data_IF_209522789756
#
_entry.id   IF_209522789756
#
_cell.length_a   1.000
_cell.length_b   1.000
_cell.length_c   1.000
_cell.angle_alpha   90.00
_cell.angle_beta   90.00
_cell.angle_gamma   90.00
#
_symmetry.space_group_name_H-M   'P 1'
#
loop_
_entity.id
_entity.type
_entity.pdbx_description
1 polymer ?
#
# COMPACT_ATOMS: atom_id res chain seq x y z
N UNK A 1 -8.30 13.37 -40.88
CA UNK A 1 -8.48 14.18 -39.53
C UNK A 1 -6.93 15.33 -39.79
N UNK A 2 -7.64 16.76 -39.26
CA UNK A 2 -6.57 17.91 -39.11
C UNK A 2 -5.77 17.86 -37.95
N UNK A 3 -4.68 17.85 -37.83
CA UNK A 3 -3.82 18.08 -36.87
C UNK A 3 -4.00 19.62 -36.66
N UNK A 4 -4.25 20.51 -35.21
CA UNK A 4 -4.75 21.68 -34.43
C UNK A 4 -3.13 22.45 -34.12
N UNK A 5 -2.93 23.88 -34.70
CA UNK A 5 -2.19 24.70 -34.47
C UNK A 5 -1.46 24.98 -33.40
N UNK A 6 -0.16 24.79 -32.97
CA UNK A 6 1.10 25.92 -32.61
C UNK A 6 0.05 26.63 -31.50
N UNK A 7 0.80 26.44 -30.27
CA UNK A 7 0.68 27.23 -29.21
C UNK A 7 1.68 28.31 -28.86
N UNK A 8 2.47 29.11 -29.85
CA UNK A 8 3.41 30.27 -29.23
C UNK A 8 2.83 31.42 -29.45
N UNK A 9 2.03 31.63 -28.09
CA UNK A 9 2.09 32.90 -27.44
C UNK A 9 1.69 33.19 -26.20
N UNK A 10 2.74 33.90 -25.22
CA UNK A 10 2.73 34.46 -24.36
C UNK A 10 1.32 34.98 -23.99
N UNK A 11 0.57 34.37 -22.53
CA UNK A 11 -0.07 35.23 -22.32
C UNK A 11 0.27 36.49 -21.08
N UNK A 12 0.62 37.73 -21.02
CA UNK A 12 0.40 38.47 -20.12
C UNK A 12 -0.42 39.45 -19.59
N UNK A 13 -1.07 39.05 -18.47
CA UNK A 13 -2.28 39.80 -17.81
C UNK A 13 -1.74 40.58 -16.67
N UNK A 14 -1.43 42.03 -17.58
CA UNK A 14 -1.52 43.15 -16.21
C UNK A 14 -2.17 42.82 -15.42
N UNK A 15 -2.59 43.09 -14.19
CA UNK A 15 -3.40 43.21 -12.88
C UNK A 15 -3.15 44.55 -12.82
N UNK A 16 -3.85 45.45 -13.07
CA UNK A 16 -3.79 47.15 -12.67
C UNK A 16 -4.88 46.72 -11.08
N UNK A 17 -4.07 47.67 -10.11
CA UNK A 17 -4.23 47.96 -8.43
C UNK A 17 -5.15 48.95 -8.23
N UNK A 18 -6.58 49.12 -7.74
CA UNK A 18 -7.10 50.55 -7.75
C UNK A 18 -6.23 51.41 -7.20
N UNK A 19 -6.37 52.53 -7.64
CA UNK A 19 -5.84 53.97 -6.79
C UNK A 19 -7.03 53.96 -5.46
N UNK A 20 -6.67 54.29 -4.46
CA UNK A 20 -7.79 54.77 -3.77
C UNK A 20 -7.22 56.58 -2.98
N UNK A 21 -7.75 57.22 -3.13
CA UNK A 21 -7.76 58.79 -2.61
C UNK A 21 -6.88 59.25 -1.93
N UNK A 22 -5.93 59.99 -1.64
CA UNK A 22 -5.38 60.26 -0.54
C UNK A 22 -6.34 61.54 0.25
N UNK A 23 -7.02 61.52 1.12
CA UNK A 23 -7.29 62.71 1.99
C UNK A 23 -6.51 62.88 3.24
N UNK A 24 -5.84 64.60 2.99
CA UNK A 24 -4.99 64.59 4.33
C UNK A 24 -5.50 64.76 5.23
N UNK A 25 -4.69 63.68 6.33
CA UNK A 25 -4.86 64.46 7.63
C UNK A 25 -3.47 64.35 8.26
N UNK A 26 -3.56 65.29 8.54
CA UNK A 26 -1.88 65.83 9.41
C UNK A 26 -1.78 64.86 10.73
N UNK A 27 -1.00 64.21 10.59
CA UNK A 27 -0.10 63.31 11.27
C UNK A 27 0.88 63.96 12.25
N UNK A 28 0.58 64.15 12.91
CA UNK A 28 1.65 64.20 14.01
C UNK A 28 2.38 63.14 14.30
N UNK A 29 3.48 63.35 14.70
CA UNK A 29 4.37 61.51 15.12
C UNK A 29 4.05 61.67 16.17
N UNK A 30 3.60 60.45 16.76
CA UNK A 30 3.54 60.53 18.63
C UNK A 30 5.04 60.65 19.33
N UNK A 31 4.50 61.33 20.63
CA UNK A 31 6.38 61.49 21.26
C UNK A 31 6.89 60.48 21.83
N UNK A 32 8.67 60.41 21.11
CA UNK A 32 9.30 59.50 21.57
C UNK A 32 9.10 59.11 22.99
N UNK A 33 8.67 57.50 23.31
CA UNK A 33 8.50 57.08 24.68
C UNK A 33 10.18 56.75 25.47
N UNK A 34 10.03 57.08 26.52
CA UNK A 34 11.23 57.28 26.95
C UNK A 34 12.11 56.00 27.39
N UNK A 35 13.77 55.45 27.38
CA UNK A 35 14.00 54.08 27.96
C UNK A 35 13.07 53.23 29.48
N UNK A 36 12.58 53.82 29.63
CA UNK A 36 11.63 53.32 30.73
C UNK A 36 10.22 52.96 30.21
N UNK A 37 9.30 54.19 29.40
CA UNK A 37 8.00 53.48 29.48
C UNK A 37 8.08 52.71 28.00
N UNK A 38 9.10 52.01 27.48
CA UNK A 38 9.51 51.20 26.09
C UNK A 38 9.58 49.76 27.10
N UNK A 39 10.15 49.98 28.01
CA UNK A 39 10.69 48.70 28.91
C UNK A 39 9.18 48.12 29.66
N UNK A 40 8.46 49.01 30.08
CA UNK A 40 7.31 48.78 30.61
C UNK A 40 6.01 48.30 29.59
N UNK A 41 5.90 48.81 27.90
CA UNK A 41 5.57 48.45 27.06
C UNK A 41 5.68 47.44 27.16
N UNK A 42 7.25 46.84 26.61
CA UNK A 42 7.52 45.59 26.32
C UNK A 42 7.36 44.26 27.35
N UNK A 43 7.47 44.87 28.88
CA UNK A 43 6.76 43.62 29.71
C UNK A 43 5.19 43.41 29.55
N UNK A 44 4.15 44.77 29.61
CA UNK A 44 3.27 44.32 29.04
C UNK A 44 2.68 43.54 28.23
N UNK A 45 3.33 43.47 26.54
CA UNK A 45 2.92 42.34 25.55
C UNK A 45 3.40 41.45 26.21
N UNK A 46 4.66 40.79 26.89
CA UNK A 46 5.40 39.56 27.28
C UNK A 46 3.97 39.25 28.12
N UNK A 47 3.19 40.03 29.63
CA UNK A 47 2.44 39.52 30.25
C UNK A 47 0.83 39.49 29.58
N UNK A 48 0.58 39.62 28.23
CA UNK A 48 -0.54 39.65 27.87
C UNK A 48 -0.35 38.52 26.95
N UNK A 49 0.69 38.27 26.12
CA UNK A 49 1.28 36.20 25.92
C UNK A 49 1.37 35.50 26.41
N UNK A 50 1.91 35.95 27.66
CA UNK A 50 1.67 34.51 29.24
C UNK A 50 0.12 34.48 29.80
N UNK A 51 -0.27 35.47 29.63
CA UNK A 51 -1.71 35.60 30.09
C UNK A 51 -2.97 34.72 28.93
N UNK A 52 -2.34 34.36 27.74
CA UNK A 52 -3.30 34.10 26.99
C UNK A 52 -2.49 32.91 26.50
N UNK A 53 -1.48 32.10 27.01
CA UNK A 53 -1.10 30.70 27.20
C UNK A 53 -1.38 29.63 27.95
N UNK A 54 -1.93 30.79 29.37
CA UNK A 54 -2.64 30.12 30.69
C UNK A 54 -3.98 29.96 30.55
N UNK A 55 -4.63 30.54 29.76
CA UNK A 55 -6.31 30.94 29.57
C UNK A 55 -6.46 29.84 28.64
N UNK A 56 -5.73 28.69 28.09
CA UNK A 56 -5.69 27.78 27.18
C UNK A 56 -5.94 26.63 27.42
N UNK A 57 -5.33 26.33 28.94
CA UNK A 57 -5.14 24.65 29.75
C UNK A 57 -6.49 24.48 30.35
N UNK A 58 -7.48 24.44 29.73
CA UNK A 58 -8.95 24.13 29.90
C UNK A 58 -9.41 22.94 28.73
N UNK A 59 -8.76 22.46 28.18
CA UNK A 59 -9.58 21.28 27.00
C UNK A 59 -9.90 20.21 27.74
N UNK A 60 -10.73 19.72 28.16
CA UNK A 60 -11.50 18.26 28.26
C UNK A 60 -10.34 17.07 27.56
N UNK A 61 -10.53 15.96 28.00
CA UNK A 61 -9.55 14.78 28.14
C UNK A 61 -10.71 14.31 26.52
N UNK A 62 -9.55 14.90 25.48
CA UNK A 62 -9.68 14.19 24.34
C UNK A 62 -8.90 13.39 23.98
N UNK A 63 -9.53 12.53 23.48
CA UNK A 63 -8.69 11.10 23.33
C UNK A 63 -7.55 11.18 22.20
N UNK A 64 -6.45 11.04 22.78
CA UNK A 64 -4.68 11.24 21.99
C UNK A 64 -5.56 11.40 20.42
N UNK A 65 -5.19 12.32 19.54
CA UNK A 65 -4.87 12.03 18.67
C UNK A 65 -3.76 11.23 18.09
N UNK A 66 -4.04 9.99 17.08
CA UNK A 66 -3.37 9.09 16.68
C UNK A 66 -2.32 9.56 16.02
N UNK A 67 -0.78 10.12 16.19
CA UNK A 67 0.03 10.65 15.62
C UNK A 67 1.14 10.19 14.54
N UNK A 68 0.11 10.66 13.56
CA UNK A 68 0.73 10.23 11.80
C UNK A 68 2.17 10.41 11.94
N UNK A 69 2.85 9.26 11.95
CA UNK A 69 4.18 9.28 12.23
C UNK A 69 4.65 9.57 10.75
N UNK A 70 4.58 11.08 10.49
CA UNK A 70 5.19 11.05 9.37
C UNK A 70 6.83 10.76 9.07
N UNK A 71 7.02 9.93 8.46
CA UNK A 71 8.63 10.15 8.11
C UNK A 71 9.16 10.63 6.85
N UNK A 72 9.89 11.78 7.34
CA UNK A 72 10.40 12.96 6.60
C UNK A 72 11.39 12.07 5.83
N UNK A 73 12.13 11.18 5.90
CA UNK A 73 13.31 10.38 5.37
C UNK A 73 12.90 8.77 5.90
N UNK A 74 12.77 7.94 4.59
CA UNK A 74 13.28 6.52 5.41
C UNK A 74 14.25 6.22 5.09
N UNK A 75 14.97 5.38 5.96
CA UNK A 75 16.16 4.48 5.89
C UNK A 75 16.24 3.11 4.89
N UNK A 76 15.24 2.75 4.54
CA UNK A 76 14.94 1.66 3.63
C UNK A 76 13.51 1.77 2.88
N UNK A 77 13.70 1.63 1.16
CA UNK A 77 12.64 1.57 0.62
C UNK A 77 11.40 0.29 1.44
N UNK A 78 11.63 -0.20 2.08
CA UNK A 78 10.85 -1.17 2.82
C UNK A 78 10.30 -0.53 3.99
N UNK A 79 10.83 0.54 4.45
CA UNK A 79 9.92 1.16 5.36
C UNK A 79 8.66 1.88 4.51
N UNK A 80 8.69 2.29 3.07
CA UNK A 80 7.63 2.54 1.94
C UNK A 80 6.62 1.95 1.81
N UNK A 81 6.85 0.36 1.92
CA UNK A 81 5.48 -0.73 2.36
C UNK A 81 4.65 -0.12 3.16
N UNK A 82 3.22 0.19 2.73
CA UNK A 82 2.30 0.58 2.73
C UNK A 82 1.95 1.73 3.20
N UNK A 83 0.98 2.13 3.78
CA UNK A 83 0.32 3.84 3.96
C UNK A 83 0.09 4.13 2.44
N UNK A 84 -0.98 3.51 1.53
CA UNK A 84 -0.79 3.75 0.52
C UNK A 84 -1.91 5.01 0.28
N UNK A 85 -1.99 5.47 -0.57
CA UNK A 85 -3.02 6.60 -1.15
C UNK A 85 -4.69 6.01 -0.97
N UNK A 86 -5.76 6.45 -0.49
CA UNK A 86 -6.90 6.13 -1.16
C UNK A 86 -7.52 7.42 -2.29
N UNK A 87 -7.92 7.01 -2.83
CA UNK A 87 -8.63 8.30 -4.49
C UNK A 87 -9.73 8.24 -4.68
N UNK A 88 -10.47 8.89 -4.23
CA UNK A 88 -11.98 9.09 -4.55
C UNK A 88 -12.50 9.06 -5.89
N UNK A 89 -13.26 7.84 -6.84
CA UNK A 89 -13.61 7.69 -8.19
C UNK A 89 -14.73 9.06 -7.99
N UNK A 90 -14.22 9.65 -9.15
CA UNK A 90 -15.56 10.71 -8.99
C UNK A 90 -16.24 10.87 -10.98
N UNK A 91 -15.22 10.40 -11.48
CA UNK A 91 -16.27 9.97 -13.59
C UNK A 91 -16.51 8.60 -13.77
N UNK A 92 -15.77 8.16 -12.96
CA UNK A 92 -16.58 6.49 -13.39
C UNK A 92 -17.38 5.74 -12.73
N UNK A 93 -17.77 6.71 -11.84
CA UNK A 93 -19.02 6.19 -10.79
C UNK A 93 -19.74 7.52 -10.67
N UNK A 94 -20.13 8.33 -11.70
CA UNK A 94 -21.11 8.81 -11.92
C UNK A 94 -22.75 8.21 -12.02
N UNK A 95 -23.22 8.89 -11.39
CA UNK A 95 -24.95 8.59 -11.07
C UNK A 95 -24.79 6.89 -9.83
N UNK A 96 -23.82 6.92 -9.14
CA UNK A 96 -23.84 5.94 -8.14
C UNK A 96 -24.11 7.01 -7.02
N UNK A 97 -25.06 6.42 -5.89
CA UNK A 97 -25.30 7.19 -4.72
C UNK A 97 -24.55 7.09 -3.93
N UNK A 98 -23.50 6.66 -3.94
CA UNK A 98 -22.27 6.55 -3.24
C UNK A 98 -20.89 7.10 -3.30
N UNK A 99 -20.00 6.98 -2.14
CA UNK A 99 -18.90 7.16 -2.87
C UNK A 99 -17.81 5.82 -3.42
N UNK A 100 -17.53 5.78 -4.39
CA UNK A 100 -16.48 4.92 -4.65
C UNK A 100 -15.15 5.48 -4.04
N UNK A 101 -13.95 4.39 -3.65
CA UNK A 101 -13.19 4.96 -3.13
C UNK A 101 -11.87 4.07 -3.61
N UNK A 102 -10.91 4.19 -4.23
CA UNK A 102 -9.85 3.09 -4.79
C UNK A 102 -8.41 3.02 -3.65
N UNK A 103 -8.21 2.04 -3.08
CA UNK A 103 -6.99 1.91 -2.36
C UNK A 103 -5.70 1.75 -3.12
N UNK A 104 -4.89 2.24 -3.60
CA UNK A 104 -4.11 2.48 -4.63
C UNK A 104 -2.86 1.81 -4.15
N UNK A 105 -2.83 0.35 -3.82
CA UNK A 105 -2.12 -0.40 -3.62
C UNK A 105 -0.63 -0.41 -4.82
N UNK A 106 -0.59 0.29 -5.53
CA UNK A 106 0.07 -0.14 -7.26
C UNK A 106 1.41 0.92 -6.67
N UNK A 107 1.09 2.34 -5.25
CA UNK A 107 2.36 3.22 -4.72
C UNK A 107 3.33 2.71 -3.89
N UNK A 108 2.73 1.15 -3.62
CA UNK A 108 4.14 0.34 -2.87
C UNK A 108 5.28 0.08 -3.54
N UNK A 109 6.43 0.20 -3.31
CA UNK A 109 7.54 0.28 -3.70
C UNK A 109 7.93 -0.78 -4.96
N UNK A 110 7.83 -1.88 -5.11
CA UNK A 110 7.33 -3.17 -5.70
C UNK A 110 6.23 -2.71 -6.78
N UNK A 111 5.31 -1.98 -6.40
CA UNK A 111 3.80 -1.46 -7.35
C UNK A 111 3.43 -2.50 -6.99
N UNK A 112 2.62 -2.99 -6.32
CA UNK A 112 2.08 -3.82 -6.24
C UNK A 112 1.51 -4.02 -4.52
N UNK A 113 0.05 -4.60 -4.17
CA UNK A 113 -0.29 -5.43 -2.73
C UNK A 113 0.31 -6.08 -2.40
N UNK A 114 1.27 -7.23 -3.22
CA UNK A 114 1.92 -8.50 -2.76
C UNK A 114 2.94 -8.21 -2.30
N UNK A 115 3.80 -6.64 -2.12
CA UNK A 115 4.70 -5.79 -0.93
C UNK A 115 4.59 -6.68 0.63
N UNK A 116 3.44 -6.26 0.70
CA UNK A 116 2.97 -6.14 2.01
C UNK A 116 3.49 -7.66 2.71
N UNK A 117 2.94 -8.76 1.96
CA UNK A 117 3.13 -9.97 2.81
C UNK A 117 4.07 -10.84 2.22
N UNK A 118 5.36 -10.11 1.00
CA UNK A 118 6.07 -10.50 0.97
C UNK A 118 7.07 -9.97 2.50
N UNK A 119 7.22 -8.61 2.74
CA UNK A 119 8.26 -8.31 3.64
C UNK A 119 7.66 -8.93 5.09
N UNK A 120 5.99 -9.38 5.18
CA UNK A 120 5.65 -9.52 6.49
C UNK A 120 6.15 -11.23 6.71
N UNK A 121 5.92 -12.22 5.82
CA UNK A 121 6.35 -13.60 5.62
C UNK A 121 8.22 -13.48 6.04
N UNK A 122 9.09 -12.88 5.19
CA UNK A 122 10.26 -12.36 5.59
C UNK A 122 10.28 -12.00 7.03
N UNK A 123 9.68 -11.37 7.25
CA UNK A 123 10.09 -10.72 9.15
C UNK A 123 10.10 -11.94 9.83
N UNK A 124 8.51 -12.68 9.22
CA UNK A 124 8.35 -13.68 10.36
C UNK A 124 9.38 -14.82 10.38
N UNK A 125 9.68 -15.26 9.07
CA UNK A 125 10.74 -16.32 9.02
C UNK A 125 11.98 -15.94 9.56
N UNK A 126 12.48 -14.09 9.57
CA UNK A 126 13.67 -14.08 9.96
C UNK A 126 13.64 -14.36 11.89
N UNK A 127 12.03 -14.26 12.21
CA UNK A 127 12.16 -13.90 13.66
C UNK A 127 12.09 -15.48 14.57
N UNK A 128 11.44 -16.80 13.68
CA UNK A 128 11.12 -17.31 13.74
C UNK A 128 12.31 -18.12 13.76
N UNK A 129 13.63 -17.99 13.17
CA UNK A 129 14.92 -18.22 12.79
C UNK A 129 14.80 -19.34 11.11
N UNK A 130 13.79 -19.36 10.79
CA UNK A 130 13.69 -20.31 9.61
C UNK A 130 14.70 -19.58 8.34
N UNK A 131 14.60 -18.53 8.48
CA UNK A 131 15.29 -18.00 7.14
C UNK A 131 16.82 -16.92 8.53
N UNK A 132 17.72 -17.31 8.03
CA UNK A 132 19.19 -16.92 7.87
C UNK A 132 19.89 -16.11 7.52
N UNK A 133 20.57 -15.15 7.70
CA UNK A 133 21.71 -14.42 7.03
C UNK A 133 22.27 -15.06 5.50
N UNK A 134 22.21 -14.92 4.20
CA UNK A 134 22.39 -14.92 3.38
C UNK A 134 21.85 -16.59 2.40
N UNK A 135 20.53 -16.81 3.30
CA UNK A 135 20.10 -17.59 3.04
C UNK A 135 18.94 -17.36 1.66
N UNK A 136 18.68 -18.77 1.26
CA UNK A 136 18.02 -18.74 -0.32
C UNK A 136 16.39 -18.39 -0.18
N UNK A 137 15.65 -17.85 -0.67
CA UNK A 137 14.17 -17.61 -0.88
C UNK A 137 13.91 -18.47 -2.13
N UNK A 138 13.12 -19.38 -1.65
CA UNK A 138 12.82 -19.79 -3.30
C UNK A 138 11.01 -19.87 -3.18
N UNK A 139 10.51 -19.46 -4.47
CA UNK A 139 8.90 -19.43 -4.28
C UNK A 139 8.63 -19.52 -5.76
N UNK A 140 7.76 -20.24 -6.52
CA UNK A 140 6.96 -20.50 -7.97
C UNK A 140 6.08 -19.36 -7.68
N UNK A 141 6.34 -18.40 -8.66
CA UNK A 141 6.48 -17.14 -8.59
C UNK A 141 6.44 -16.50 -9.94
N UNK A 142 5.67 -15.88 -10.53
CA UNK A 142 5.81 -15.01 -11.76
C UNK A 142 5.39 -13.86 -11.57
N UNK A 143 4.88 -13.52 -10.75
CA UNK A 143 3.82 -12.69 -10.49
C UNK A 143 4.60 -11.33 -9.38
N UNK A 144 3.31 -10.61 -8.74
CA UNK A 144 3.92 -9.20 -8.23
C UNK A 144 4.65 -9.46 -6.65
N UNK A 145 4.07 -11.14 -6.21
CA UNK A 145 4.85 -11.78 -4.97
C UNK A 145 6.16 -12.05 -5.58
N UNK A 146 6.77 -12.20 -6.58
CA UNK A 146 8.34 -12.63 -7.08
C UNK A 146 8.39 -11.08 -6.73
N UNK A 147 8.32 -9.96 -6.74
CA UNK A 147 8.77 -9.01 -7.32
C UNK A 147 8.98 -8.47 -5.63
N UNK A 148 8.13 -8.42 -4.59
CA UNK A 148 8.48 -7.92 -3.38
C UNK A 148 9.00 -8.78 -2.61
N UNK A 149 8.98 -9.75 -3.23
CA UNK A 149 10.21 -11.01 -2.22
C UNK A 149 11.66 -10.77 -2.91
N UNK A 150 11.82 -10.13 -3.96
CA UNK A 150 12.82 -9.72 -4.80
C UNK A 150 13.57 -8.45 -3.80
N UNK A 151 13.14 -7.62 -3.79
CA UNK A 151 12.97 -6.22 -3.35
C UNK A 151 13.75 -6.24 -2.03
N UNK A 152 13.07 -7.38 -0.79
CA UNK A 152 13.20 -7.11 0.29
C UNK A 152 14.35 -8.54 0.67
N UNK A 153 14.72 -9.47 -0.25
CA UNK A 153 15.81 -10.16 -0.27
C UNK A 153 17.11 -9.27 -0.63
N UNK A 154 16.66 -8.16 -1.97
CA UNK A 154 18.34 -7.23 -2.08
C UNK A 154 18.67 -6.64 -1.11
N UNK A 155 17.27 -6.38 -0.41
CA UNK A 155 17.92 -5.33 0.87
C UNK A 155 18.18 -6.25 1.86
N UNK A 156 17.77 -7.18 2.07
CA UNK A 156 18.95 -7.56 3.29
C UNK A 156 19.52 -8.75 3.07
N UNK A 157 19.98 -9.07 1.99
CA UNK A 157 21.14 -9.67 1.54
C UNK A 157 20.88 -11.54 1.12
N UNK A 158 19.71 -11.37 0.70
CA UNK A 158 19.55 -12.91 0.48
C UNK A 158 19.45 -13.48 -1.12
N UNK A 159 19.86 -14.21 -1.14
CA UNK A 159 19.60 -14.93 -3.22
C UNK A 159 18.11 -15.38 -3.05
N UNK A 160 17.76 -14.88 -4.21
CA UNK A 160 16.29 -15.49 -4.89
C UNK A 160 16.44 -16.53 -6.16
N UNK A 161 15.50 -17.54 -5.99
CA UNK A 161 15.48 -18.31 -6.78
C UNK A 161 13.75 -18.00 -7.55
N UNK A 162 13.42 -18.17 -8.86
CA UNK A 162 12.11 -17.56 -8.64
C UNK A 162 11.59 -19.14 -9.49
N UNK A 163 10.80 -19.60 -9.66
CA UNK A 163 10.03 -20.73 -10.64
C UNK A 163 8.67 -20.34 -11.33
N UNK A 164 9.30 -20.36 -12.98
CA UNK A 164 7.95 -19.93 -13.29
C UNK A 164 7.46 -20.60 -14.48
N UNK A 165 6.13 -20.64 -15.01
CA UNK A 165 6.07 -21.32 -16.67
C UNK A 165 6.23 -19.97 -17.95
N UNK A 166 6.81 -21.04 -19.02
CA UNK A 166 7.18 -20.45 -20.15
C UNK A 166 5.95 -19.11 -21.04
N UNK A 167 5.02 -19.82 -20.13
CA UNK A 167 3.29 -18.44 -20.32
C UNK A 167 3.97 -17.31 -20.21
N UNK A 168 4.48 -16.84 -19.22
CA UNK A 168 4.95 -15.78 -18.35
C UNK A 168 5.66 -15.02 -19.00
N UNK A 169 5.07 -13.73 -19.40
CA UNK A 169 5.74 -12.68 -20.43
C UNK A 169 7.80 -12.37 -20.27
N UNK A 170 8.51 -12.09 -21.27
CA UNK A 170 9.62 -12.04 -21.26
C UNK A 170 10.24 -10.94 -19.63
N UNK A 171 9.28 -9.82 -20.25
CA UNK A 171 9.79 -8.63 -19.56
C UNK A 171 9.47 -8.81 -17.94
N UNK A 172 8.82 -9.80 -17.16
CA UNK A 172 8.78 -10.26 -16.28
C UNK A 172 10.10 -11.12 -15.72
N UNK A 173 10.45 -11.90 -16.61
CA UNK A 173 11.69 -12.43 -16.06
C UNK A 173 12.64 -11.78 -16.21
N UNK A 174 12.88 -11.05 -17.15
CA UNK A 174 13.80 -9.24 -16.86
C UNK A 174 14.23 -8.65 -15.68
N UNK A 175 12.66 -8.34 -15.45
CA UNK A 175 12.26 -7.70 -14.49
C UNK A 175 12.67 -8.58 -12.86
N UNK A 176 13.12 -9.69 -12.72
CA UNK A 176 13.02 -10.39 -11.34
C UNK A 176 14.46 -10.90 -11.48
N UNK A 177 14.71 -10.82 -12.70
CA UNK A 177 16.49 -10.63 -13.05
C UNK A 177 17.17 -9.09 -12.81
N UNK A 178 16.57 -8.07 -13.00
CA UNK A 178 16.75 -6.87 -12.85
C UNK A 178 17.28 -7.00 -11.43
N UNK A 179 16.31 -7.31 -10.53
CA UNK A 179 16.64 -7.37 -8.87
C UNK A 179 17.10 -8.11 -8.06
N UNK A 180 17.81 -9.34 -9.31
CA UNK A 180 18.93 -9.92 -8.47
C UNK A 180 18.26 -11.50 -8.51
N UNK A 181 16.96 -11.45 -8.93
CA UNK A 181 16.92 -12.80 -9.02
C UNK A 181 17.30 -13.52 -10.16
N UNK A 182 17.51 -14.91 -9.14
CA UNK A 182 17.60 -16.18 -10.27
C UNK A 182 16.47 -16.32 -10.76
N UNK A 183 15.74 -16.86 -12.08
CA UNK A 183 15.03 -17.28 -12.53
C UNK A 183 14.79 -18.48 -13.38
N UNK A 184 14.35 -19.54 -13.06
CA UNK A 184 14.05 -20.88 -13.26
C UNK A 184 12.27 -21.06 -14.56
N UNK A 185 12.56 -21.33 -15.53
CA UNK A 185 11.40 -21.39 -15.99
C UNK A 185 11.02 -22.90 -16.59
N UNK A 186 9.77 -23.22 -16.23
CA UNK A 186 9.38 -24.46 -17.20
C UNK A 186 8.32 -24.59 -17.87
N UNK A 187 7.93 -25.77 -18.35
CA UNK A 187 7.32 -25.96 -19.42
C UNK A 187 5.80 -26.10 -18.64
N UNK A 188 4.92 -25.23 -19.44
CA UNK A 188 3.43 -25.26 -19.02
C UNK A 188 2.55 -26.47 -19.52
N UNK A 189 2.71 -27.05 -20.67
CA UNK A 189 2.47 -28.09 -21.08
C UNK A 189 2.73 -29.23 -20.68
N UNK A 190 3.23 -29.48 -19.18
CA UNK A 190 3.41 -30.61 -18.41
C UNK A 190 2.11 -30.51 -17.44
N UNK A 191 2.07 -32.32 -16.89
CA UNK A 191 1.13 -32.65 -15.72
C UNK A 191 1.86 -31.93 -14.40
N UNK A 192 1.21 -31.42 -13.34
CA UNK A 192 1.14 -31.29 -12.31
C UNK A 192 2.68 -32.04 -11.61
N UNK A 193 2.35 -33.17 -11.70
CA UNK A 193 3.91 -34.26 -11.03
C UNK A 193 4.75 -34.42 -12.14
N UNK A 194 4.73 -34.09 -13.21
CA UNK A 194 6.07 -33.88 -14.03
C UNK A 194 7.05 -33.24 -13.36
N UNK A 195 8.47 -34.24 -13.51
CA UNK A 195 8.98 -32.96 -12.45
C UNK A 195 10.02 -32.26 -13.00
N UNK A 196 9.39 -31.60 -14.17
CA UNK A 196 9.98 -30.46 -15.02
C UNK A 196 8.64 -29.43 -14.92
N UNK A 197 7.64 -29.49 -13.87
CA UNK A 197 6.41 -28.87 -13.77
C UNK A 197 6.98 -27.77 -13.01
N UNK A 198 6.47 -26.82 -13.09
CA UNK A 198 6.84 -25.43 -12.13
C UNK A 198 6.41 -26.03 -10.20
N UNK A 199 5.69 -26.46 -10.01
CA UNK A 199 5.26 -27.04 -8.54
C UNK A 199 6.23 -28.07 -8.54
N UNK A 200 6.96 -29.16 -9.00
CA UNK A 200 7.66 -30.30 -8.61
C UNK A 200 9.10 -29.63 -8.94
N UNK A 201 9.59 -28.41 -9.47
CA UNK A 201 10.69 -27.74 -9.52
C UNK A 201 10.87 -27.20 -8.76
N UNK A 202 9.67 -26.02 -8.06
CA UNK A 202 10.09 -25.61 -7.28
C UNK A 202 9.95 -26.54 -5.08
N UNK A 203 9.31 -27.61 -5.04
CA UNK A 203 9.38 -28.31 -4.26
C UNK A 203 10.84 -28.75 -4.15
N UNK A 204 11.33 -29.16 -5.43
CA UNK A 204 12.91 -30.32 -5.42
C UNK A 204 14.10 -29.11 -5.51
N UNK A 205 13.64 -28.17 -6.30
CA UNK A 205 14.57 -26.59 -5.44
C UNK A 205 15.08 -26.36 -3.78
N UNK A 206 13.45 -26.47 -2.99
CA UNK A 206 13.10 -26.13 -1.74
C UNK A 206 13.78 -27.16 -1.06
N UNK A 207 14.21 -28.49 -1.75
CA UNK A 207 15.00 -29.92 -1.04
C UNK A 207 16.29 -29.72 -1.03
N UNK A 208 16.54 -29.20 -2.69
CA UNK A 208 18.21 -29.66 -2.91
C UNK A 208 18.93 -28.57 -2.76
N UNK A 209 18.80 -27.15 -2.16
CA UNK A 209 19.25 -25.88 -2.09
C UNK A 209 19.21 -25.69 -0.30
N UNK A 210 20.58 -26.17 -0.26
CA UNK A 210 20.65 -25.87 1.60
C UNK A 210 20.38 -24.13 1.94
N UNK A 211 19.93 -24.14 3.26
CA UNK A 211 19.47 -22.64 3.68
C UNK A 211 18.98 -22.37 2.86
N UNK A 212 17.83 -23.32 2.40
CA UNK A 212 16.86 -22.32 1.86
C UNK A 212 15.40 -21.92 2.46
N UNK A 213 14.60 -21.13 2.51
CA UNK A 213 13.24 -21.13 2.48
C UNK A 213 12.42 -20.82 1.63
N UNK A 214 10.68 -21.25 1.69
CA UNK A 214 10.40 -20.88 0.79
C UNK A 214 8.77 -20.20 1.87
N UNK A 215 8.51 -18.90 1.04
CA UNK A 215 7.30 -18.18 1.98
C UNK A 215 6.09 -19.33 2.00
N UNK A 216 5.39 -19.86 0.84
CA UNK A 216 4.21 -20.47 0.12
C UNK A 216 3.16 -19.01 0.51
N UNK A 217 3.19 -18.64 -0.04
CA UNK A 217 1.85 -17.57 -0.20
C UNK A 217 0.43 -17.85 0.05
N UNK A 218 0.13 -18.86 -0.36
CA UNK A 218 -1.09 -19.87 -0.38
C UNK A 218 -1.35 -20.41 0.85
N UNK A 219 -0.60 -20.89 1.37
CA UNK A 219 -0.45 -21.59 3.24
C UNK A 219 -0.36 -20.40 4.30
N UNK A 220 0.94 -19.69 4.04
CA UNK A 220 1.34 -18.89 4.82
C UNK A 220 0.20 -18.30 5.56
N UNK A 221 0.10 -17.74 7.25
CA UNK A 221 -1.04 -17.49 7.68
C UNK A 221 -0.36 -16.24 7.42
N UNK A 222 0.96 -15.39 7.50
CA UNK A 222 1.28 -14.24 7.78
C UNK A 222 0.82 -13.60 6.37
N UNK A 223 0.53 -13.95 5.36
CA UNK A 223 -0.06 -13.71 4.53
C UNK A 223 -1.54 -12.67 4.54
N UNK A 224 -2.19 -13.35 5.10
CA UNK A 224 -4.13 -12.70 5.43
C UNK A 224 -3.41 -11.90 6.54
N UNK A 225 -2.55 -12.33 7.84
CA UNK A 225 -2.05 -11.20 9.08
C UNK A 225 -1.36 -10.29 8.88
N UNK A 226 -0.41 -9.76 7.48
CA UNK A 226 -0.11 -8.63 7.01
C UNK A 226 -1.34 -7.17 6.85
N UNK A 227 -1.98 -8.24 6.15
CA UNK A 227 -3.72 -6.96 5.51
C UNK A 227 -4.12 -7.01 7.07
N UNK A 228 -4.22 -7.92 7.85
CA UNK A 228 -5.05 -7.41 9.05
C UNK A 228 -4.49 -6.70 10.18
N UNK A 229 -2.97 -6.68 9.80
CA UNK A 229 -2.05 -5.72 10.48
C UNK A 229 -2.16 -4.46 10.21
N UNK A 230 -2.37 -4.29 8.73
CA UNK A 230 -1.94 -2.87 7.94
C UNK A 230 -2.67 -2.28 7.05
N UNK A 231 -3.47 -3.65 5.99
CA UNK A 231 -4.63 -2.95 4.53
C UNK A 231 -5.48 -2.61 6.07
N UNK A 232 -6.35 -3.36 6.32
CA UNK A 232 -7.38 -2.51 7.29
C UNK A 232 -7.41 -1.71 7.98
N UNK A 233 -6.66 -1.63 9.76
CA UNK A 233 -6.27 -0.46 9.66
C UNK A 233 -6.45 0.64 8.96
N UNK A 234 -5.22 0.71 7.87
CA UNK A 234 -4.96 2.28 7.14
C UNK A 234 -6.42 2.28 6.46
N UNK A 235 -7.40 1.55 5.77
CA UNK A 235 -7.97 1.60 5.58
C UNK A 235 -9.61 1.76 6.27
N UNK A 236 -9.84 1.60 7.33
CA UNK A 236 -10.68 2.03 8.45
C UNK A 236 -10.03 3.18 9.06
N UNK A 237 -8.84 3.76 9.39
CA UNK A 237 -8.32 5.50 9.81
C UNK A 237 -8.57 6.12 9.03
N UNK A 238 -8.60 5.97 7.47
CA UNK A 238 -8.49 6.82 6.12
C UNK A 238 -9.53 6.97 5.49
N UNK A 239 -11.17 6.16 6.17
CA UNK A 239 -12.32 6.16 5.66
C UNK A 239 -12.94 6.73 7.23
N UNK A 240 -11.91 7.17 8.73
CA UNK A 240 -12.88 7.31 9.35
C UNK A 240 -13.94 6.27 9.69
N UNK A 241 -13.51 5.16 10.09
CA UNK A 241 -14.92 4.39 10.22
C UNK A 241 -16.20 4.44 9.35
N UNK A 242 -16.10 4.67 8.46
CA UNK A 242 -17.31 4.96 7.57
C UNK A 242 -17.12 4.11 6.30
N UNK A 243 -16.71 3.19 6.17
CA UNK A 243 -16.47 2.27 5.18
C UNK A 243 -17.64 0.90 5.30
N UNK A 244 -18.02 0.75 4.38
CA UNK A 244 -19.40 0.24 4.19
C UNK A 244 -19.12 -1.39 4.07
N UNK A 245 -18.55 -0.89 2.11
CA UNK A 245 -18.38 -2.27 2.00
C UNK A 245 -16.96 -2.29 1.00
N UNK A 246 -16.02 -3.64 1.54
CA UNK A 246 -14.94 -3.67 1.19
C UNK A 246 -14.81 -4.78 -0.31
N UNK A 247 -14.08 -4.17 -1.49
CA UNK A 247 -14.44 -5.34 -2.58
C UNK A 247 -13.06 -5.29 -3.01
N UNK A 248 -12.60 -6.56 -3.17
CA UNK A 248 -11.67 -6.88 -3.99
C UNK A 248 -11.20 -8.11 -4.53
N UNK A 249 -10.49 -8.34 -5.60
CA UNK A 249 -10.10 -9.52 -6.42
C UNK A 249 -9.39 -10.77 -5.32
N UNK A 250 -10.03 -11.59 -5.53
CA UNK A 250 -9.47 -12.90 -5.13
C UNK A 250 -8.16 -13.71 -5.82
N UNK A 251 -7.38 -13.75 -5.36
CA UNK A 251 -5.64 -14.63 -5.62
C UNK A 251 -5.87 -15.56 -4.66
N UNK A 252 -4.45 -15.44 -3.63
CA UNK A 252 -4.39 -16.35 -2.43
C UNK A 252 -5.38 -15.95 -1.01
N UNK A 253 -6.41 -15.19 -1.29
CA UNK A 253 -7.32 -14.90 -0.62
C UNK A 253 -7.22 -14.00 0.90
N UNK A 254 -5.51 -13.72 0.45
CA UNK A 254 -5.05 -13.12 2.08
C UNK A 254 -5.52 -11.93 2.42
N UNK A 255 -5.67 -11.19 1.31
CA UNK A 255 -6.18 -9.44 1.28
C UNK A 255 -7.34 -9.45 1.44
N UNK A 256 -8.43 -10.55 1.00
CA UNK A 256 -9.87 -10.27 1.61
C UNK A 256 -10.30 -10.37 2.76
N UNK A 257 -9.56 -11.79 3.46
CA UNK A 257 -9.44 -12.38 4.46
C UNK A 257 -9.07 -11.79 5.58
N UNK A 258 -7.94 -10.90 5.25
CA UNK A 258 -7.38 -10.26 6.70
C UNK A 258 -7.85 -8.64 6.63
N UNK A 259 -8.13 -8.00 5.56
CA UNK A 259 -8.55 -6.75 5.36
C UNK A 259 -10.13 -7.18 6.28
N UNK A 260 -10.97 -8.26 5.77
CA UNK A 260 -12.49 -8.64 6.14
C UNK A 260 -12.43 -8.61 7.38
N UNK A 261 -11.39 -9.63 8.22
CA UNK A 261 -10.94 -9.74 9.44
C UNK A 261 -11.05 -8.32 10.45
N UNK A 262 -10.17 -7.84 10.25
CA UNK A 262 -10.19 -6.53 10.82
C UNK A 262 -11.63 -5.44 10.71
N UNK A 263 -11.96 -5.59 9.66
CA UNK A 263 -12.94 -4.76 9.86
C UNK A 263 -14.22 -5.28 9.93
N UNK A 264 -15.05 -6.24 10.03
CA UNK A 264 -15.40 -7.17 10.76
C UNK A 264 -16.02 -6.95 12.27
N UNK A 265 -14.41 -7.04 12.95
CA UNK A 265 -14.45 -6.55 14.06
C UNK A 265 -14.57 -5.26 14.97
N UNK A 266 -14.26 -4.28 13.84
CA UNK A 266 -14.48 -2.97 14.07
C UNK A 266 -16.58 -2.78 14.07
N UNK A 267 -17.13 -3.55 12.79
CA UNK A 267 -18.40 -2.95 12.28
C UNK A 267 -18.40 -4.49 11.62
N UNK A 268 -19.41 -5.77 12.07
CA UNK A 268 -19.49 -6.63 11.54
C UNK A 268 -20.41 -6.78 10.91
N UNK A 269 -21.28 -5.58 10.33
CA UNK A 269 -22.16 -4.91 9.28
C UNK A 269 -21.85 -4.85 7.93
N UNK A 270 -19.88 -4.43 7.76
CA UNK A 270 -19.50 -4.15 6.60
C UNK A 270 -19.40 -5.46 5.67
N UNK A 271 -19.81 -5.15 4.55
CA UNK A 271 -19.87 -6.31 3.65
C UNK A 271 -18.28 -6.35 2.61
N UNK A 272 -17.79 -7.72 2.76
CA UNK A 272 -16.61 -7.81 2.29
C UNK A 272 -17.26 -8.85 0.81
N UNK A 273 -16.68 -8.30 -0.06
CA UNK A 273 -16.93 -9.15 -1.57
C UNK A 273 -15.82 -9.36 -2.44
N UNK A 274 -16.12 -10.70 -2.93
CA UNK A 274 -15.14 -11.10 -3.54
C UNK A 274 -15.23 -10.54 -4.98
N UNK A 275 -14.29 -9.92 -5.95
CA UNK A 275 -14.33 -10.11 -7.29
C UNK A 275 -13.45 -10.93 -7.97
N UNK A 276 -14.01 -11.92 -8.69
CA UNK A 276 -13.32 -13.04 -9.26
C UNK A 276 -13.58 -13.17 -10.57
N UNK A 277 -12.54 -13.74 -11.53
CA UNK A 277 -12.91 -13.91 -12.95
C UNK A 277 -14.01 -15.38 -12.96
N UNK A 278 -14.72 -15.07 -13.99
CA UNK A 278 -15.57 -16.62 -14.60
C UNK A 278 -14.40 -17.50 -14.82
N UNK A 279 -14.67 -18.78 -14.25
CA UNK A 279 -13.83 -20.03 -14.60
C UNK A 279 -13.15 -20.32 -12.99
N UNK A 280 -13.22 -19.52 -12.63
CA UNK A 280 -11.98 -19.61 -11.47
C UNK A 280 -12.94 -20.66 -10.14
N UNK A 281 -12.33 -21.12 -9.26
CA UNK A 281 -12.60 -21.86 -8.26
C UNK A 281 -14.23 -21.05 -7.61
N UNK A 282 -13.56 -19.64 -7.06
CA UNK A 282 -13.80 -18.63 -6.18
C UNK A 282 -15.52 -18.60 -6.75
N UNK A 283 -15.58 -18.43 -8.22
CA UNK A 283 -16.64 -18.33 -9.03
C UNK A 283 -17.47 -19.61 -9.12
N UNK A 284 -17.25 -20.99 -8.48
CA UNK A 284 -17.54 -22.05 -9.14
C UNK A 284 -17.34 -22.99 -10.62
N UNK A 285 -15.99 -22.54 -11.14
CA UNK A 285 -15.57 -22.88 -11.69
C UNK A 285 -14.27 -24.40 -12.11
N UNK A 286 -13.67 -24.58 -12.93
CA UNK A 286 -12.84 -25.36 -12.89
C UNK A 286 -11.23 -24.65 -12.64
N UNK A 287 -11.05 -23.74 -12.78
CA UNK A 287 -10.01 -22.88 -12.23
C UNK A 287 -9.62 -22.35 -13.72
N UNK A 288 -9.48 -22.45 -14.70
CA UNK A 288 -9.48 -21.84 -16.08
C UNK A 288 -9.41 -22.54 -17.17
N UNK A 289 -9.58 -21.69 -18.07
CA UNK A 289 -8.69 -20.23 -18.10
C UNK A 289 -9.44 -19.05 -18.24
N UNK A 290 -8.68 -18.02 -17.71
CA UNK A 290 -8.77 -16.76 -18.36
C UNK A 290 -7.69 -15.73 -18.32
N UNK A 291 -8.06 -14.14 -18.96
CA UNK A 291 -6.87 -13.37 -19.30
C UNK A 291 -6.54 -12.85 -18.14
N UNK A 292 -6.89 -12.43 -17.04
CA UNK A 292 -6.46 -11.79 -16.56
C UNK A 292 -5.79 -11.93 -15.53
N UNK A 293 -4.83 -11.32 -14.77
CA UNK A 293 -3.45 -12.13 -14.22
C UNK A 293 -4.01 -11.50 -12.71
N UNK A 294 -3.40 -12.54 -11.54
CA UNK A 294 -3.07 -12.26 -10.28
C UNK A 294 -4.35 -12.66 -9.36
N UNK A 295 -5.50 -13.00 -9.85
CA UNK A 295 -6.66 -12.99 -9.35
C UNK A 295 -7.41 -14.70 -10.04
N UNK A 296 -8.24 -14.78 -9.46
CA UNK A 296 -8.78 -16.18 -9.71
C UNK A 296 -7.41 -17.45 -9.39
N UNK A 297 -8.16 -18.89 -9.35
CA UNK A 297 -7.79 -19.80 -9.38
C UNK A 297 -8.08 -21.24 -9.28
N UNK A 298 -7.53 -22.09 -9.43
CA UNK A 298 -7.41 -23.68 -9.67
C UNK A 298 -7.45 -24.47 -8.53
N UNK A 299 -7.40 -24.20 -7.57
CA UNK A 299 -7.57 -24.48 -6.05
C UNK A 299 -7.65 -23.39 -4.61
N UNK A 300 -8.25 -24.21 -3.97
CA UNK A 300 -8.90 -23.40 -2.75
C UNK A 300 -7.30 -23.13 -1.89
N UNK A 301 -6.85 -21.96 -1.89
CA UNK A 301 -5.54 -21.21 -0.49
C UNK A 301 -6.02 -21.63 0.58
N UNK A 302 -5.35 -22.04 1.50
CA UNK A 302 -5.30 -22.45 2.84
C UNK A 302 -5.22 -21.02 3.58
N UNK A 303 -4.87 -19.94 2.75
CA UNK A 303 -4.99 -18.79 3.58
C UNK A 303 -6.55 -18.10 3.19
N UNK A 304 -7.11 -18.45 2.36
CA UNK A 304 -8.66 -18.53 1.88
C UNK A 304 -9.94 -18.84 3.41
N UNK A 305 -10.47 -18.04 3.94
CA UNK A 305 -11.33 -18.28 4.96
C UNK A 305 -12.91 -17.47 4.07
N UNK A 306 -13.67 -18.42 3.67
CA UNK A 306 -14.61 -18.37 3.55
C UNK A 306 -15.73 -17.67 4.25
N UNK A 307 -15.92 -17.97 5.37
CA UNK A 307 -16.67 -17.56 6.47
C UNK A 307 -16.25 -15.99 6.48
N UNK A 308 -15.59 -15.26 6.09
CA UNK A 308 -15.34 -13.76 5.89
C UNK A 308 -15.60 -12.90 4.91
N UNK A 309 -16.39 -13.92 3.65
CA UNK A 309 -17.08 -13.13 2.27
C UNK A 309 -18.65 -13.31 2.98
N UNK A 310 -18.78 -12.47 2.15
CA UNK A 310 -20.27 -11.77 1.85
C UNK A 310 -20.76 -12.21 0.64
N UNK A 311 -20.07 -12.62 -0.25
CA UNK A 311 -20.41 -12.22 -1.55
C UNK A 311 -19.06 -12.56 -2.29
#
# INVERSE_FOLDING_TARGET
>A
MRLPPDLSKPFHRQVRLPQQERHGANFQAPPRLTPAEDRLAQLSEELHFLTRISFLQRVEVTTAPTMVMYMDIANSVLELIGRTPMVRLVRVTEGIPCPVIAKVETTNPGGSVKDRPALAMIEEAEKEGLLKPGSTIIEPTSGNTGVGLAIVAAQRGYNCIFVMTDKVSPEKVDLLKAYGAEVMVCPVDVEPDDPRSYYSTAERLSKETPDSFRPNQYANQTNPHAHYLTTGPEIWEQTEGKITHFIAGAGTGGTLCGVGKYLKEKNPSIQIIAADPEGSVYSGGDGRPYLVEGVGEDFWPETYDPSIIDR
#
